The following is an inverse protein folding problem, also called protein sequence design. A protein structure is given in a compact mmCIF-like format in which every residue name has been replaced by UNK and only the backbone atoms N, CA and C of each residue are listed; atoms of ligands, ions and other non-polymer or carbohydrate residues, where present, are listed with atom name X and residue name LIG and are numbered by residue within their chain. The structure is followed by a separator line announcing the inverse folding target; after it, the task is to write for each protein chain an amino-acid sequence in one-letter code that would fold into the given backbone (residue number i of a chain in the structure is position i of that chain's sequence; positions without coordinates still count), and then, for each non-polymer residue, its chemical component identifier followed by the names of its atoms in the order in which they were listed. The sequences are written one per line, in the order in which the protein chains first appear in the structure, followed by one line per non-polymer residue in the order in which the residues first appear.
data_IF_756294445127
#
_entry.id   IF_756294445127
#
_cell.length_a   1.000
_cell.length_b   1.000
_cell.length_c   1.000
_cell.angle_alpha   90.00
_cell.angle_beta   90.00
_cell.angle_gamma   90.00
#
_symmetry.space_group_name_H-M   'P 1'
#
loop_
_entity.id
_entity.type
_entity.pdbx_description
1 polymer ?
#
# COMPACT_ATOMS: atom_id res chain seq x y z
N UNK A 1 1.09 5.35 8.44
CA UNK A 1 0.20 5.98 9.30
C UNK A 1 0.36 4.94 10.16
N UNK A 2 0.80 5.31 11.72
CA UNK A 2 0.45 4.87 12.89
C UNK A 2 -0.58 5.49 13.96
N UNK A 3 -0.97 5.18 15.24
CA UNK A 3 -1.43 5.89 15.88
C UNK A 3 -0.32 6.23 17.36
N UNK A 4 0.37 6.97 17.56
CA UNK A 4 1.37 7.43 18.45
C UNK A 4 0.72 8.04 20.20
N UNK A 5 1.64 7.77 20.93
CA UNK A 5 1.87 8.35 22.01
C UNK A 5 3.34 9.35 22.22
N UNK A 6 3.17 10.45 22.38
CA UNK A 6 4.04 11.44 22.16
C UNK A 6 4.41 11.28 23.86
N UNK A 7 5.69 11.21 24.77
CA UNK A 7 6.47 11.54 25.54
C UNK A 7 7.32 12.78 25.76
N UNK A 8 6.27 14.16 27.18
CA UNK A 8 6.79 14.99 26.77
C UNK A 8 7.48 15.24 28.03
N UNK A 9 8.84 16.31 28.03
CA UNK A 9 9.34 16.47 29.62
C UNK A 9 8.87 18.15 29.34
N UNK A 10 8.57 18.64 30.10
CA UNK A 10 8.71 20.35 30.33
C UNK A 10 8.01 21.10 28.85
N UNK A 11 7.20 20.68 28.47
CA UNK A 11 6.76 21.24 26.78
C UNK A 11 7.25 20.53 26.32
N UNK A 12 8.21 19.96 25.74
CA UNK A 12 9.08 20.05 25.08
C UNK A 12 8.53 18.20 24.49
N UNK A 13 8.62 17.66 23.67
CA UNK A 13 8.13 16.15 22.61
C UNK A 13 9.93 15.57 23.08
N UNK A 14 9.91 14.21 23.55
CA UNK A 14 11.19 13.79 23.41
C UNK A 14 11.41 12.73 22.80
N UNK A 15 10.06 11.82 22.94
CA UNK A 15 9.88 10.51 22.51
C UNK A 15 8.84 9.59 21.41
N UNK A 16 8.61 9.36 20.71
CA UNK A 16 7.62 8.66 20.18
C UNK A 16 7.18 6.87 20.73
N UNK A 17 6.33 7.12 21.03
CA UNK A 17 6.04 5.62 21.11
C UNK A 17 4.42 4.98 20.14
N UNK A 18 4.50 3.81 20.14
CA UNK A 18 3.33 3.41 19.66
C UNK A 18 2.46 3.16 20.19
N UNK A 19 0.96 3.62 20.40
CA UNK A 19 -0.51 3.38 20.79
C UNK A 19 -0.54 1.71 20.61
N UNK A 20 -0.34 1.53 21.65
CA UNK A 20 -1.08 0.24 22.02
C UNK A 20 -2.77 0.00 22.06
N UNK A 21 -3.50 1.22 22.39
CA UNK A 21 -4.85 0.76 22.42
C UNK A 21 -5.54 0.86 20.57
N UNK A 22 -4.49 0.94 19.82
CA UNK A 22 -4.92 1.10 18.01
C UNK A 22 -5.19 -0.04 17.64
N UNK A 23 -6.79 0.04 17.07
CA UNK A 23 -7.10 -1.34 16.62
C UNK A 23 -6.29 -2.39 15.48
N UNK A 24 -5.71 -1.16 14.52
CA UNK A 24 -4.88 -1.50 13.36
C UNK A 24 -3.41 -1.49 14.18
N UNK A 25 -2.92 -0.45 14.35
CA UNK A 25 -1.15 -0.91 14.69
C UNK A 25 -0.75 -1.77 15.67
N UNK A 26 -2.18 -1.54 16.53
CA UNK A 26 -1.72 -2.57 17.88
C UNK A 26 -0.02 -2.53 19.01
N UNK A 27 0.28 -0.82 18.84
CA UNK A 27 1.35 -0.53 19.57
C UNK A 27 2.33 -0.59 18.70
N UNK A 28 2.58 -1.04 17.09
CA UNK A 28 3.81 -0.66 16.66
C UNK A 28 4.19 0.67 16.06
N UNK A 29 4.86 0.73 15.41
CA UNK A 29 5.86 1.97 15.00
C UNK A 29 6.77 1.96 13.76
N UNK A 30 6.54 2.61 13.47
CA UNK A 30 7.84 2.40 12.21
C UNK A 30 9.08 3.76 12.49
N UNK A 31 10.37 3.42 11.86
CA UNK A 31 11.64 4.02 12.07
C UNK A 31 11.47 5.98 12.17
N UNK A 32 10.84 5.67 10.71
CA UNK A 32 9.94 7.08 10.59
C UNK A 32 9.13 7.95 11.74
N UNK A 33 8.51 7.14 11.97
CA UNK A 33 7.72 7.57 12.62
C UNK A 33 8.40 8.08 14.40
N UNK A 34 9.34 7.29 14.60
CA UNK A 34 10.29 7.20 15.97
C UNK A 34 11.00 8.41 15.47
N UNK A 35 11.82 8.66 14.30
CA UNK A 35 12.53 10.17 13.85
C UNK A 35 11.80 11.18 13.72
N UNK A 36 10.33 11.47 13.26
CA UNK A 36 10.09 12.34 13.40
C UNK A 36 9.59 13.53 13.99
N UNK A 37 10.23 13.27 15.65
CA UNK A 37 10.35 13.83 16.35
C UNK A 37 11.39 14.95 16.28
N UNK A 38 12.69 14.55 15.70
CA UNK A 38 13.52 15.30 15.49
C UNK A 38 13.45 16.25 14.67
N UNK A 39 12.74 16.39 13.48
CA UNK A 39 11.83 17.60 12.80
C UNK A 39 11.61 18.86 13.82
N UNK A 40 11.27 18.50 14.82
CA UNK A 40 10.73 19.55 15.57
C UNK A 40 11.95 20.71 15.87
N UNK A 41 12.97 20.21 15.52
CA UNK A 41 14.52 20.47 16.69
C UNK A 41 15.31 20.93 15.30
N UNK A 42 14.99 20.58 14.00
CA UNK A 42 15.91 20.95 13.35
C UNK A 42 15.91 22.51 12.94
N UNK A 43 16.97 23.20 12.50
CA UNK A 43 17.10 24.63 12.68
C UNK A 43 17.12 24.82 11.41
N UNK A 44 16.99 24.30 10.32
CA UNK A 44 16.73 24.27 8.98
C UNK A 44 15.08 24.30 8.71
N UNK A 45 14.43 24.11 9.64
CA UNK A 45 13.04 23.77 9.22
C UNK A 45 12.72 24.86 9.03
N UNK A 46 11.03 25.01 8.12
CA UNK A 46 10.58 26.50 7.60
C UNK A 46 10.18 26.66 8.49
N UNK A 47 9.92 28.21 9.06
CA UNK A 47 9.49 28.68 9.96
C UNK A 47 8.14 29.82 9.57
N UNK A 48 8.60 30.13 8.15
CA UNK A 48 7.97 31.12 8.02
C UNK A 48 7.34 30.88 6.08
N UNK A 49 6.39 31.32 5.89
CA UNK A 49 5.89 31.16 4.54
C UNK A 49 7.15 32.09 3.54
N UNK A 50 6.92 31.42 2.15
CA UNK A 50 7.98 32.48 1.33
C UNK A 50 6.81 32.83 -0.39
N UNK A 51 7.23 34.22 -0.66
CA UNK A 51 6.53 34.20 -1.78
C UNK A 51 7.98 34.88 -2.62
N UNK A 52 8.04 34.22 -4.16
CA UNK A 52 9.40 34.45 -4.73
C UNK A 52 10.50 34.13 -4.33
N UNK A 53 10.51 33.43 -2.84
CA UNK A 53 11.62 33.00 -2.31
C UNK A 53 11.95 33.67 -0.85
N UNK A 54 11.13 34.50 -0.76
CA UNK A 54 11.81 35.78 0.25
C UNK A 54 10.80 35.40 1.36
N UNK A 55 11.24 35.68 2.50
CA UNK A 55 9.65 35.17 3.50
C UNK A 55 9.07 36.36 3.53
N UNK A 56 7.65 35.76 3.67
CA UNK A 56 6.11 36.78 3.77
C UNK A 56 5.43 36.21 5.10
N UNK A 57 4.81 37.50 5.52
CA UNK A 57 3.49 37.12 6.77
C UNK A 57 2.60 36.01 5.91
N UNK A 58 1.90 35.90 7.43
CA UNK A 58 0.55 34.77 6.76
C UNK A 58 -0.31 35.76 5.83
N UNK A 59 -0.93 36.30 6.34
CA UNK A 59 -1.85 37.63 5.66
C UNK A 59 -1.33 38.14 4.50
N UNK A 60 -0.27 38.00 3.85
CA UNK A 60 0.32 38.39 2.67
C UNK A 60 -0.06 36.97 1.96
N UNK A 61 0.39 36.19 1.99
CA UNK A 61 0.38 35.11 1.46
C UNK A 61 -1.14 34.06 1.41
N UNK A 62 -2.23 34.79 2.90
CA UNK A 62 -3.83 34.21 2.32
C UNK A 62 -4.54 35.53 1.47
N UNK A 63 -3.99 36.43 1.26
CA UNK A 63 -4.44 37.93 0.52
C UNK A 63 -4.07 37.39 -1.04
N UNK A 64 -3.08 36.78 -1.17
CA UNK A 64 -2.56 37.33 -2.58
C UNK A 64 -3.49 35.57 -3.27
N UNK A 65 -2.87 34.38 -2.29
CA UNK A 65 -4.19 33.08 -2.89
C UNK A 65 -5.81 33.54 -3.04
N UNK A 66 -6.35 34.21 -1.84
CA UNK A 66 -7.53 34.45 -2.05
C UNK A 66 -7.94 35.49 -3.58
N UNK A 67 -7.19 35.97 -3.64
CA UNK A 67 -7.17 37.18 -4.78
C UNK A 67 -6.90 36.59 -5.92
N UNK A 68 -6.17 35.84 -6.38
CA UNK A 68 -5.81 34.72 -7.14
C UNK A 68 -7.14 33.88 -7.59
N UNK A 69 -7.67 32.47 -6.64
CA UNK A 69 -8.59 31.87 -6.53
C UNK A 69 -9.69 33.03 -6.84
N UNK A 70 -10.11 34.03 -6.44
CA UNK A 70 -11.24 34.82 -6.64
C UNK A 70 -10.89 35.44 -8.34
N UNK A 71 -10.23 35.07 -8.88
CA UNK A 71 -9.69 35.53 -10.35
C UNK A 71 -10.36 34.44 -11.16
N UNK A 72 -10.00 33.54 -10.78
CA UNK A 72 -9.72 31.98 -11.25
C UNK A 72 -11.58 31.88 -11.23
N UNK A 73 -12.53 31.72 -9.83
CA UNK A 73 -13.65 31.65 -9.97
C UNK A 73 -14.33 32.97 -11.28
N UNK A 74 -14.17 34.24 -11.21
CA UNK A 74 -14.66 34.78 -11.89
C UNK A 74 -14.58 34.84 -13.18
N UNK A 75 -13.69 33.99 -13.84
CA UNK A 75 -13.42 33.73 -15.32
C UNK A 75 -14.17 32.22 -15.13
N UNK A 76 -14.90 31.69 -14.77
CA UNK A 76 -15.18 30.13 -14.73
C UNK A 76 -13.91 28.95 -14.58
N UNK A 77 -13.07 29.64 -14.29
CA UNK A 77 -11.68 28.48 -14.25
C UNK A 77 -11.81 27.18 -13.42
N UNK A 78 -11.08 26.24 -13.66
CA UNK A 78 -11.35 24.90 -13.36
C UNK A 78 -10.10 25.22 -11.76
N UNK A 79 -10.18 24.69 -10.50
CA UNK A 79 -9.22 24.30 -9.74
C UNK A 79 -9.17 23.29 -9.02
N UNK A 80 -7.96 22.63 -9.64
CA UNK A 80 -7.34 20.90 -9.03
C UNK A 80 -6.78 21.16 -8.03
N UNK A 81 -6.83 20.08 -7.09
CA UNK A 81 -6.27 19.76 -5.81
C UNK A 81 -5.46 18.49 -6.00
N UNK A 82 -4.19 18.58 -6.13
CA UNK A 82 -3.51 17.11 -6.34
C UNK A 82 -2.82 16.93 -5.28
N UNK A 83 -3.05 16.08 -4.35
CA UNK A 83 -2.58 15.47 -2.92
C UNK A 83 -1.77 14.34 -3.04
N UNK A 84 -1.57 13.38 -2.09
CA UNK A 84 -1.52 12.50 -1.46
C UNK A 84 -2.75 11.73 -1.32
N UNK A 85 -2.65 10.75 -0.59
CA UNK A 85 -4.48 10.44 0.06
C UNK A 85 -4.90 11.00 1.14
N UNK A 86 -5.90 11.67 1.37
CA UNK A 86 -6.84 11.93 2.19
C UNK A 86 -7.60 11.26 2.76
N UNK A 87 -7.04 10.85 4.08
CA UNK A 87 -7.93 10.00 5.32
C UNK A 87 -8.71 10.58 5.98
N UNK A 88 -8.20 12.12 6.31
CA UNK A 88 -9.09 12.65 7.50
C UNK A 88 -10.28 12.78 7.56
N UNK A 89 -11.35 12.64 7.45
CA UNK A 89 -12.67 13.20 7.47
C UNK A 89 -13.48 14.74 7.63
N UNK A 90 -12.12 15.30 8.50
CA UNK A 90 -12.59 16.92 8.14
C UNK A 90 -11.91 17.71 7.29
N UNK A 91 -10.80 17.05 6.60
CA UNK A 91 -9.83 17.56 5.57
C UNK A 91 -10.96 17.29 4.35
N UNK A 92 -11.61 15.84 4.40
CA UNK A 92 -12.39 15.62 3.33
C UNK A 92 -13.14 16.85 3.13
N UNK A 93 -14.32 17.13 4.36
CA UNK A 93 -15.30 18.38 4.50
C UNK A 93 -15.00 19.75 4.20
N UNK A 94 -13.48 19.57 4.45
CA UNK A 94 -13.26 20.94 4.36
C UNK A 94 -12.99 21.34 2.99
N UNK A 95 -12.48 20.40 2.26
CA UNK A 95 -11.90 20.28 0.61
C UNK A 95 -13.13 20.29 -0.20
N UNK A 96 -14.17 19.33 0.38
CA UNK A 96 -15.63 19.99 0.10
C UNK A 96 -16.43 21.44 0.02
N UNK A 97 -16.43 21.62 1.28
CA UNK A 97 -16.78 23.15 1.34
C UNK A 97 -15.85 23.90 0.81
N UNK A 98 -14.73 24.13 0.29
CA UNK A 98 -13.93 24.83 -0.25
C UNK A 98 -14.26 24.61 -1.75
N UNK A 99 -14.80 23.64 -2.53
CA UNK A 99 -15.24 23.42 -3.63
C UNK A 99 -16.76 23.86 -3.63
N UNK A 100 -17.66 24.11 -2.64
CA UNK A 100 -18.69 24.60 -2.94
C UNK A 100 -18.67 25.87 -2.98
N UNK A 101 -17.64 26.52 -2.20
CA UNK A 101 -17.81 28.13 -2.13
C UNK A 101 -16.92 28.49 -3.73
N UNK A 102 -16.19 28.03 -4.07
CA UNK A 102 -15.21 28.19 -5.35
C UNK A 102 -15.79 27.82 -6.80
N UNK A 103 -16.16 26.58 -6.40
CA UNK A 103 -17.21 26.07 -7.70
C UNK A 103 -16.13 25.26 -8.82
N UNK A 104 -16.75 24.78 -9.37
CA UNK A 104 -15.88 23.88 -10.38
C UNK A 104 -13.91 23.19 -9.91
N UNK A 105 -14.72 22.65 -8.87
CA UNK A 105 -13.27 21.95 -7.57
C UNK A 105 -13.24 20.63 -7.96
N UNK A 106 -11.94 20.30 -8.27
CA UNK A 106 -11.98 18.66 -7.76
C UNK A 106 -10.70 18.33 -7.36
N UNK A 107 -10.73 17.46 -6.28
CA UNK A 107 -9.68 16.89 -6.04
C UNK A 107 -9.11 15.76 -6.65
N UNK A 108 -7.99 15.53 -7.03
CA UNK A 108 -7.13 14.62 -7.61
C UNK A 108 -6.05 13.62 -6.24
N UNK A 109 -6.24 12.64 -6.23
CA UNK A 109 -5.26 12.27 -4.80
C UNK A 109 -4.44 10.99 -5.88
N UNK A 110 -2.94 10.88 -5.95
CA UNK A 110 -2.16 10.20 -5.88
C UNK A 110 -0.84 9.79 -5.14
N UNK A 111 -0.18 8.60 -5.30
CA UNK A 111 1.01 8.32 -4.71
C UNK A 111 2.07 7.72 -5.54
N UNK A 112 3.21 8.53 -5.26
CA UNK A 112 4.38 8.28 -6.33
C UNK A 112 4.69 6.71 -6.50
N UNK A 113 4.49 6.12 -5.55
CA UNK A 113 4.55 4.56 -5.40
C UNK A 113 3.10 3.79 -5.57
N UNK A 114 2.33 3.88 -6.64
CA UNK A 114 1.27 3.27 -6.71
C UNK A 114 0.75 2.25 -6.31
N UNK A 115 -0.26 2.07 -6.12
CA UNK A 115 -0.94 0.42 -5.60
C UNK A 115 -2.35 0.23 -6.33
N UNK A 116 -3.17 1.33 -7.26
CA UNK A 116 -4.03 1.85 -7.94
C UNK A 116 -4.58 0.76 -8.52
N UNK A 117 -3.12 -0.24 -9.30
CA UNK A 117 -3.81 -1.46 -9.79
C UNK A 117 -4.55 -2.37 -9.28
N UNK A 118 -4.11 -2.82 -7.95
CA UNK A 118 -4.85 -3.64 -6.89
C UNK A 118 -6.38 -3.20 -6.84
N UNK A 119 -6.92 -1.77 -6.60
CA UNK A 119 -8.40 -1.60 -6.76
C UNK A 119 -9.08 -1.75 -8.15
N UNK A 120 -8.09 -2.22 -9.37
CA UNK A 120 -8.62 -1.88 -10.73
C UNK A 120 -8.97 -3.03 -10.67
N UNK A 121 -7.86 -4.37 -10.87
CA UNK A 121 -7.97 -5.73 -10.44
C UNK A 121 -8.76 -6.13 -9.61
N UNK A 122 -9.50 -6.01 -8.37
CA UNK A 122 -10.26 -6.16 -7.51
C UNK A 122 -11.87 -5.72 -8.25
N UNK A 123 -12.15 -4.62 -8.92
CA UNK A 123 -13.09 -4.28 -9.77
C UNK A 123 -13.31 -5.19 -10.72
N UNK A 124 -12.36 -5.39 -11.62
CA UNK A 124 -12.91 -6.59 -12.55
C UNK A 124 -13.19 -7.80 -11.92
N UNK A 125 -12.67 -8.41 -10.95
CA UNK A 125 -12.74 -9.66 -10.64
C UNK A 125 -14.02 -9.62 -10.07
N UNK A 126 -14.24 -8.82 -9.12
CA UNK A 126 -15.29 -9.04 -8.16
C UNK A 126 -16.34 -7.76 -7.94
N UNK A 127 -16.45 -6.61 -8.45
CA UNK A 127 -16.81 -5.79 -8.80
C UNK A 127 -16.72 -4.49 -8.27
N UNK A 128 -15.80 -4.57 -7.15
CA UNK A 128 -15.33 -3.62 -6.26
C UNK A 128 -13.90 -3.37 -6.17
N UNK A 129 -14.23 -1.48 -6.45
CA UNK A 129 -13.21 -0.75 -6.59
C UNK A 129 -12.06 -0.83 -5.26
N UNK A 130 -11.38 -1.66 -4.79
CA UNK A 130 -11.38 -1.01 -3.42
C UNK A 130 -9.58 -2.15 -3.30
N UNK A 131 -8.85 -1.83 -2.24
CA UNK A 131 -7.55 -2.40 -1.70
C UNK A 131 -8.83 -3.34 -0.32
N UNK A 132 -8.13 -4.59 -0.71
CA UNK A 132 -8.68 -5.11 0.43
C UNK A 132 -7.80 -5.45 2.09
N UNK A 133 -8.41 -5.66 2.71
CA UNK A 133 -8.17 -5.87 3.87
C UNK A 133 -6.95 -7.26 3.75
N UNK A 134 -5.75 -7.10 3.94
CA UNK A 134 -4.79 -8.35 4.53
C UNK A 134 -4.28 -8.93 5.71
N UNK A 135 -4.83 -10.25 6.14
CA UNK A 135 -4.71 -10.72 7.34
C UNK A 135 -3.56 -11.50 6.96
N UNK A 136 -2.21 -11.13 7.24
CA UNK A 136 -1.21 -12.31 7.51
C UNK A 136 -0.90 -12.53 8.95
N UNK A 137 -1.75 -12.14 10.25
CA UNK A 137 -1.71 -13.17 10.88
C UNK A 137 -2.45 -14.59 11.03
N UNK A 138 -3.29 -15.17 9.80
CA UNK A 138 -4.08 -16.12 9.47
C UNK A 138 -3.81 -16.76 8.79
N UNK A 139 -2.41 -16.18 7.82
CA UNK A 139 -1.77 -17.29 7.17
C UNK A 139 -0.51 -17.98 7.57
N UNK A 140 -0.69 -19.28 6.98
CA UNK A 140 0.68 -19.81 7.23
C UNK A 140 1.35 -20.58 6.01
N UNK A 141 1.28 -19.75 5.43
CA UNK A 141 1.76 -19.88 4.20
C UNK A 141 1.36 -18.64 3.50
N UNK A 142 2.56 -17.95 3.20
CA UNK A 142 2.57 -16.89 2.34
C UNK A 142 3.47 -16.71 1.03
N UNK A 143 3.29 -16.25 0.09
CA UNK A 143 4.15 -15.85 -1.33
C UNK A 143 3.67 -14.37 -1.95
N UNK A 144 5.17 -13.93 -1.15
CA UNK A 144 5.43 -12.35 -2.30
C UNK A 144 5.74 -12.41 -3.65
N UNK A 145 5.02 -11.46 -4.70
CA UNK A 145 6.05 -11.24 -6.01
C UNK A 145 6.11 -9.51 -5.35
N UNK A 146 7.73 -9.43 -4.97
CA UNK A 146 8.13 -7.57 -5.63
C UNK A 146 7.27 -6.95 -4.40
N UNK A 147 6.89 -7.63 -3.66
CA UNK A 147 5.60 -6.73 -2.33
C UNK A 147 6.69 -6.94 -0.56
N UNK A 148 6.86 -5.63 -0.92
CA UNK A 148 8.05 -5.45 0.37
C UNK A 148 6.77 -4.99 1.96
N UNK A 149 6.19 -5.58 1.79
CA UNK A 149 4.43 -5.66 2.95
C UNK A 149 4.86 -5.41 4.38
N UNK A 150 6.52 -5.69 4.90
CA UNK A 150 7.41 -5.50 5.90
C UNK A 150 7.86 -4.24 6.24
N UNK A 151 8.09 -3.50 5.03
CA UNK A 151 8.91 -2.50 4.59
C UNK A 151 7.99 -1.19 4.03
N UNK A 152 7.50 -1.23 3.24
CA UNK A 152 6.75 -0.10 2.38
C UNK A 152 5.40 -0.48 1.47
N UNK A 153 5.10 -1.32 1.73
CA UNK A 153 4.22 -1.87 0.73
C UNK A 153 2.38 -1.92 1.65
N UNK A 154 1.58 -0.67 1.00
CA UNK A 154 0.54 -0.44 1.93
C UNK A 154 0.31 -0.50 3.26
N UNK A 155 0.29 -0.92 4.47
CA UNK A 155 0.71 -0.90 5.51
C UNK A 155 1.34 -1.77 6.73
N UNK A 156 2.72 -0.96 6.13
CA UNK A 156 3.47 -2.07 6.57
C UNK A 156 3.93 -2.26 8.29
N UNK A 157 3.51 -1.36 8.80
CA UNK A 157 3.67 -1.61 10.32
C UNK A 157 2.62 -2.63 10.80
N UNK A 158 1.13 -2.54 9.88
CA UNK A 158 -0.09 -3.54 10.42
C UNK A 158 0.94 -4.96 10.21
N UNK A 159 0.81 -5.10 8.51
CA UNK A 159 1.31 -5.91 8.77
C UNK A 159 2.78 -7.08 9.10
N UNK A 160 4.02 -6.25 9.39
CA UNK A 160 4.83 -6.56 10.32
C UNK A 160 4.11 -7.22 11.98
N UNK A 161 3.02 -6.57 12.24
CA UNK A 161 2.53 -7.06 13.51
C UNK A 161 1.58 -8.50 13.28
N UNK A 162 1.37 -8.00 12.31
CA UNK A 162 0.30 -9.69 11.83
C UNK A 162 1.25 -10.46 11.33
N UNK A 163 2.24 -10.07 10.46
CA UNK A 163 3.27 -11.80 10.08
C UNK A 163 4.11 -12.20 11.47
N UNK A 164 4.49 -11.37 12.35
CA UNK A 164 5.29 -11.75 13.40
C UNK A 164 4.26 -13.07 14.69
N UNK A 165 3.42 -12.91 14.15
CA UNK A 165 2.13 -13.19 14.70
C UNK A 165 2.28 -14.94 14.94
N UNK A 166 2.97 -15.84 13.76
CA UNK A 166 2.64 -17.14 12.90
C UNK A 166 4.09 -17.49 12.88
N UNK A 167 5.24 -15.78 13.51
CA UNK A 167 6.58 -16.34 13.08
C UNK A 167 7.74 -16.11 14.65
N UNK A 168 6.51 -16.28 15.65
CA UNK A 168 7.05 -16.88 16.88
C UNK A 168 6.82 -17.86 17.03
N UNK A 169 8.31 -18.24 17.26
CA UNK A 169 8.06 -19.75 18.08
C UNK A 169 8.09 -19.92 19.72
N UNK A 170 7.26 -20.56 20.64
CA UNK A 170 7.12 -20.57 21.48
C UNK A 170 6.95 -21.80 22.28
N UNK A 171 7.41 -22.54 22.87
CA UNK A 171 6.84 -23.55 23.69
C UNK A 171 5.47 -24.26 23.28
N UNK A 172 4.23 -23.85 23.35
CA UNK A 172 2.99 -23.93 22.62
C UNK A 172 3.15 -23.89 21.39
N UNK A 173 3.45 -22.99 20.80
CA UNK A 173 3.42 -22.78 19.64
C UNK A 173 5.13 -23.49 19.02
N UNK A 174 5.31 -24.34 18.33
CA UNK A 174 6.49 -24.58 18.05
C UNK A 174 6.66 -24.89 16.43
N UNK A 175 5.43 -24.45 15.88
CA UNK A 175 5.28 -24.79 14.39
C UNK A 175 5.67 -22.85 13.75
N UNK A 176 6.02 -22.49 12.77
CA UNK A 176 6.26 -21.05 12.47
C UNK A 176 5.87 -21.38 10.53
N UNK A 177 5.21 -20.57 10.36
CA UNK A 177 4.87 -20.10 9.17
C UNK A 177 5.74 -20.08 8.09
N UNK A 178 5.37 -20.35 6.61
CA UNK A 178 6.34 -20.41 5.75
C UNK A 178 6.31 -19.61 4.49
N UNK A 179 7.30 -18.20 4.39
CA UNK A 179 7.24 -18.04 3.60
C UNK A 179 8.54 -17.78 2.33
N UNK A 180 7.70 -17.21 1.26
CA UNK A 180 8.49 -17.56 -0.44
C UNK A 180 8.55 -16.08 -0.65
N UNK A 181 9.43 -15.43 -1.27
CA UNK A 181 9.43 -14.29 -1.90
C UNK A 181 10.70 -14.07 -3.25
N UNK A 182 9.85 -13.81 -4.21
CA UNK A 182 10.11 -13.27 -5.23
C UNK A 182 10.35 -11.85 -6.09
N UNK A 183 11.85 -11.61 -5.62
CA UNK A 183 11.65 -10.00 -6.18
C UNK A 183 13.03 -9.91 -6.62
N UNK A 184 13.26 -8.74 -7.50
CA UNK A 184 14.60 -8.34 -8.14
C UNK A 184 15.72 -7.24 -7.16
N UNK A 185 15.26 -6.92 -6.42
CA UNK A 185 15.73 -6.31 -5.46
C UNK A 185 15.63 -6.60 -4.00
N UNK A 186 16.86 -7.00 -3.04
CA UNK A 186 16.69 -7.20 -1.67
C UNK A 186 16.09 -6.32 -0.87
N UNK A 187 14.19 -6.30 -0.48
CA UNK A 187 14.17 -5.89 0.52
C UNK A 187 13.69 -6.05 2.05
N UNK A 188 13.21 -5.48 2.67
CA UNK A 188 13.13 -5.84 4.25
C UNK A 188 11.94 -6.92 4.61
N UNK A 189 11.13 -7.27 3.60
CA UNK A 189 9.98 -8.60 3.53
C UNK A 189 11.41 -9.93 3.09
N UNK A 190 12.26 -9.56 1.77
CA UNK A 190 12.66 -11.07 1.51
C UNK A 190 14.08 -11.05 1.83
N UNK A 191 14.09 -10.41 2.82
CA UNK A 191 15.77 -10.46 4.21
C UNK A 191 14.85 -11.34 5.34
N UNK A 192 13.75 -11.52 5.15
CA UNK A 192 12.84 -12.07 6.35
C UNK A 192 12.18 -13.30 5.67
N UNK A 193 12.16 -13.23 4.49
CA UNK A 193 11.74 -14.78 3.67
C UNK A 193 12.73 -16.18 3.98
N UNK A 194 11.81 -17.37 4.26
CA UNK A 194 12.69 -18.70 4.06
C UNK A 194 12.85 -18.82 3.23
N UNK A 195 12.30 -18.35 1.87
CA UNK A 195 12.77 -19.12 0.85
C UNK A 195 13.14 -17.89 -0.05
N UNK A 196 14.12 -17.02 -0.32
CA UNK A 196 14.04 -16.07 -1.85
C UNK A 196 14.46 -16.03 -2.69
N UNK A 197 13.72 -15.93 -3.94
CA UNK A 197 14.40 -16.13 -5.18
C UNK A 197 14.46 -14.75 -6.17
N UNK A 198 15.56 -14.49 -6.36
CA UNK A 198 16.01 -13.54 -7.71
C UNK A 198 15.09 -13.36 -8.77
N UNK A 199 14.16 -12.77 -8.99
CA UNK A 199 13.70 -13.14 -10.82
C UNK A 199 13.54 -11.62 -10.94
N UNK A 200 14.08 -11.12 -12.55
CA UNK A 200 13.88 -10.04 -12.89
C UNK A 200 12.75 -9.71 -12.91
N UNK A 201 12.23 -8.26 -13.53
CA UNK A 201 11.22 -7.76 -13.16
C UNK A 201 10.23 -7.52 -14.45
N UNK A 202 11.34 -7.98 -15.60
CA UNK A 202 10.42 -8.61 -16.47
C UNK A 202 10.12 -10.06 -16.73
N UNK A 203 10.59 -11.11 -15.59
CA UNK A 203 9.86 -11.97 -15.50
C UNK A 203 8.96 -12.72 -14.71
N UNK A 204 8.48 -11.25 -13.53
CA UNK A 204 7.84 -11.39 -12.35
C UNK A 204 6.37 -11.42 -13.12
N UNK A 205 5.53 -11.19 -14.10
CA UNK A 205 4.21 -11.72 -14.69
C UNK A 205 4.44 -12.99 -14.73
N UNK A 206 5.57 -13.72 -15.43
CA UNK A 206 5.84 -15.05 -15.92
C UNK A 206 5.41 -15.97 -15.22
N UNK A 207 6.60 -15.50 -13.45
CA UNK A 207 6.66 -16.17 -12.33
C UNK A 207 5.59 -16.01 -12.05
N UNK A 208 4.15 -15.42 -11.81
CA UNK A 208 3.03 -15.61 -10.89
C UNK A 208 2.21 -16.28 -12.13
N UNK A 209 2.14 -16.03 -13.56
CA UNK A 209 1.24 -17.51 -14.40
C UNK A 209 1.94 -18.93 -13.78
N UNK A 210 3.36 -18.86 -13.74
CA UNK A 210 3.78 -20.12 -13.83
C UNK A 210 3.15 -20.41 -11.99
N UNK A 211 3.15 -19.68 -10.95
CA UNK A 211 2.32 -20.03 -9.88
C UNK A 211 0.73 -20.61 -9.69
N UNK A 212 0.23 -19.69 -10.69
CA UNK A 212 -1.18 -19.72 -10.85
C UNK A 212 -1.13 -21.10 -11.69
N UNK A 213 -0.86 -21.54 -12.59
CA UNK A 213 -0.30 -22.76 -13.47
C UNK A 213 -0.80 -24.08 -12.19
N UNK A 214 0.56 -23.97 -11.40
CA UNK A 214 0.70 -25.06 -11.18
C UNK A 214 -0.58 -25.30 -9.89
N UNK A 215 -1.27 -23.75 -9.29
CA UNK A 215 -2.15 -24.08 -8.34
C UNK A 215 -3.15 -24.50 -9.09
N UNK A 216 -3.41 -23.93 -10.55
CA UNK A 216 -4.64 -24.49 -11.25
C UNK A 216 -4.86 -25.73 -11.57
N UNK A 217 -3.56 -26.66 -12.04
CA UNK A 217 -3.87 -27.48 -12.16
C UNK A 217 -3.96 -28.35 -10.93
N UNK A 218 -3.59 -28.17 -9.40
CA UNK A 218 -3.87 -28.88 -8.80
C UNK A 218 -5.70 -28.77 -8.44
N UNK A 219 -5.95 -27.82 -9.11
CA UNK A 219 -7.88 -27.21 -8.94
C UNK A 219 -8.26 -28.25 -9.85
N UNK A 220 -7.86 -28.99 -10.79
CA UNK A 220 -8.87 -28.80 -11.63
C UNK A 220 -8.92 -27.65 -13.05
N UNK A 221 -9.07 -26.79 -12.58
CA UNK A 221 -9.03 -25.15 -13.10
C UNK A 221 -8.13 -25.04 -14.60
N UNK A 222 -8.20 -23.89 -15.20
CA UNK A 222 -8.03 -24.09 -16.88
C UNK A 222 -6.31 -23.16 -16.76
N UNK A 223 -5.49 -23.80 -17.29
CA UNK A 223 -4.19 -22.61 -17.01
C UNK A 223 -4.42 -21.43 -17.75
N UNK A 224 -2.96 -20.58 -17.52
CA UNK A 224 -2.74 -19.82 -18.57
C UNK A 224 -1.64 -19.69 -19.52
N UNK A 225 -1.50 -19.51 -20.52
CA UNK A 225 -0.23 -19.45 -21.43
C UNK A 225 0.28 -18.24 -21.07
N UNK A 226 1.59 -18.92 -20.90
CA UNK A 226 3.45 -18.36 -20.34
C UNK A 226 4.36 -18.60 -21.09
N UNK A 227 5.39 -17.84 -20.90
CA UNK A 227 6.80 -18.41 -20.93
C UNK A 227 7.57 -19.31 -19.73
N UNK A 228 8.70 -19.45 -20.28
CA UNK A 228 9.35 -20.63 -19.42
C UNK A 228 10.13 -20.03 -18.52
N UNK A 229 10.67 -19.74 -17.54
CA UNK A 229 11.28 -19.81 -16.07
C UNK A 229 12.69 -20.65 -16.25
N UNK A 230 13.61 -20.38 -15.38
CA UNK A 230 14.77 -21.26 -15.26
C UNK A 230 14.53 -22.62 -14.13
N UNK A 231 15.28 -23.30 -14.30
CA UNK A 231 14.88 -24.61 -14.00
C UNK A 231 15.22 -24.39 -11.77
N UNK A 232 15.82 -23.87 -11.87
CA UNK A 232 15.64 -23.09 -10.58
C UNK A 232 14.82 -22.66 -9.54
N UNK A 233 14.37 -21.49 -10.63
CA UNK A 233 12.99 -20.69 -10.23
C UNK A 233 11.38 -21.68 -10.13
N UNK A 234 11.44 -22.23 -11.29
CA UNK A 234 10.71 -23.68 -11.31
C UNK A 234 10.18 -24.59 -10.10
N UNK A 235 11.35 -24.81 -9.88
CA UNK A 235 11.57 -25.89 -8.81
C UNK A 235 11.13 -24.88 -7.62
N UNK A 236 11.77 -24.11 -7.10
CA UNK A 236 10.98 -22.74 -5.90
C UNK A 236 9.53 -22.99 -5.81
N UNK A 237 8.93 -22.20 -7.52
CA UNK A 237 7.79 -22.21 -7.58
C UNK A 237 6.49 -23.17 -7.54
N UNK A 238 7.23 -24.68 -7.52
CA UNK A 238 6.51 -26.25 -7.62
C UNK A 238 6.63 -26.13 -5.69
N UNK A 239 7.44 -25.89 -4.90
CA UNK A 239 7.67 -26.09 -3.40
C UNK A 239 6.65 -24.98 -2.72
N UNK A 240 6.69 -24.16 -3.77
CA UNK A 240 5.56 -22.93 -2.57
C UNK A 240 4.17 -23.25 -3.10
N UNK A 241 3.64 -23.88 -4.56
CA UNK A 241 2.59 -24.28 -4.58
C UNK A 241 2.11 -25.83 -3.98
N UNK A 242 2.58 -26.16 -3.63
CA UNK A 242 2.77 -27.05 -2.78
C UNK A 242 2.07 -26.82 -1.50
N UNK A 243 3.00 -26.18 -0.66
CA UNK A 243 3.06 -25.37 0.68
C UNK A 243 1.33 -24.58 0.64
N UNK A 244 1.34 -23.52 -0.89
CA UNK A 244 -0.08 -22.91 -0.46
C UNK A 244 -0.80 -23.83 -0.48
N UNK A 245 -1.58 -25.07 -1.06
CA UNK A 245 -2.13 -25.88 -1.43
C UNK A 245 -2.54 -26.44 -0.10
N UNK A 246 -1.62 -26.94 0.27
CA UNK A 246 -1.39 -27.90 1.96
C UNK A 246 -1.95 -26.62 3.15
N UNK A 247 -1.94 -25.78 2.84
CA UNK A 247 -2.74 -24.20 3.27
C UNK A 247 -3.95 -23.99 2.94
N UNK A 248 -4.42 -24.31 2.00
CA UNK A 248 -5.32 -23.87 1.49
C UNK A 248 -6.65 -23.27 2.17
N UNK A 249 -6.94 -21.71 2.41
CA UNK A 249 -7.87 -20.85 3.26
C UNK A 249 -6.98 -20.55 4.62
N UNK A 250 -5.84 -21.04 4.19
CA UNK A 250 -4.74 -20.16 5.22
C UNK A 250 -3.59 -19.87 4.88
N UNK A 251 -3.77 -19.23 3.35
CA UNK A 251 -2.50 -19.16 2.59
C UNK A 251 -2.66 -17.56 2.32
N UNK A 252 -1.60 -17.29 1.51
CA UNK A 252 -1.52 -15.67 0.71
C UNK A 252 -0.72 -15.63 -0.06
N UNK A 253 -1.43 -15.06 -1.40
CA UNK A 253 -0.52 -14.59 -2.15
C UNK A 253 -0.54 -13.10 -2.33
N UNK A 254 0.71 -12.31 -2.15
CA UNK A 254 0.48 -10.99 -2.58
C UNK A 254 1.69 -10.16 -3.79
N UNK A 255 1.48 -9.22 -4.38
CA UNK A 255 2.31 -8.91 -5.12
C UNK A 255 2.24 -7.32 -5.26
N UNK A 256 3.11 -6.83 -5.45
CA UNK A 256 3.66 -5.47 -5.50
C UNK A 256 3.72 -4.95 -6.45
N UNK A 257 3.09 -5.47 -7.88
CA UNK A 257 3.55 -5.00 -9.31
C UNK A 257 2.36 -4.03 -9.58
N UNK A 258 2.19 -2.83 -10.10
CA UNK A 258 1.13 -1.91 -10.31
C UNK A 258 0.71 -2.31 -11.81
N UNK A 259 0.67 -3.71 -11.88
CA UNK A 259 -0.27 -3.78 -13.28
C UNK A 259 -0.75 -5.11 -12.75
N UNK A 260 -2.20 -4.23 -13.50
CA UNK A 260 -3.32 -4.92 -13.38
C UNK A 260 -3.62 -6.21 -13.66
N UNK A 261 -3.19 -6.89 -14.65
CA UNK A 261 -3.15 -8.02 -14.95
C UNK A 261 -2.43 -8.97 -14.16
N UNK A 262 -1.44 -8.96 -13.50
CA UNK A 262 -0.54 -9.20 -12.40
C UNK A 262 -1.46 -9.38 -11.38
N UNK A 263 -1.98 -8.54 -10.49
CA UNK A 263 -3.23 -8.35 -10.01
C UNK A 263 -4.18 -9.65 -10.31
N UNK A 264 -5.12 -9.43 -11.31
CA UNK A 264 -6.05 -10.23 -11.90
C UNK A 264 -5.67 -11.80 -11.58
N UNK A 265 -4.35 -12.16 -11.83
CA UNK A 265 -4.03 -13.15 -12.20
C UNK A 265 -3.77 -13.79 -10.14
N UNK A 266 -3.27 -13.06 -9.68
CA UNK A 266 -2.89 -12.91 -8.19
C UNK A 266 -4.22 -13.41 -7.57
N UNK A 267 -5.38 -12.57 -7.90
CA UNK A 267 -6.61 -12.72 -7.30
C UNK A 267 -6.86 -14.26 -7.68
N UNK A 268 -6.55 -14.86 -8.68
CA UNK A 268 -7.29 -15.70 -9.42
C UNK A 268 -6.60 -16.87 -8.66
N UNK A 269 -5.22 -16.77 -8.18
CA UNK A 269 -4.31 -18.17 -7.59
C UNK A 269 -5.32 -17.81 -5.68
N UNK A 270 -5.64 -16.54 -5.23
CA UNK A 270 -5.97 -16.61 -3.56
C UNK A 270 -7.29 -16.48 -4.31
N UNK A 271 -8.68 -17.26 -4.93
CA UNK A 271 -9.64 -17.48 -5.38
C UNK A 271 -9.50 -18.87 -5.13
N UNK A 272 -8.71 -19.69 -5.94
CA UNK A 272 -8.36 -21.30 -6.29
C UNK A 272 -8.39 -21.99 -5.03
N UNK A 273 -7.40 -20.78 -3.87
CA UNK A 273 -6.43 -21.50 -2.68
C UNK A 273 -8.04 -20.97 -1.77
N UNK A 274 -9.12 -20.35 -1.26
CA UNK A 274 -10.18 -20.24 -0.98
C UNK A 274 -9.47 -19.27 0.21
N UNK A 275 -8.84 -18.48 -0.20
CA UNK A 275 -8.09 -17.19 0.36
C UNK A 275 -9.35 -15.77 1.32
N UNK A 276 -10.20 -15.79 0.09
CA UNK A 276 -11.50 -14.87 0.41
C UNK A 276 -12.25 -15.55 1.72
N UNK A 277 -12.41 -14.33 2.70
CA UNK A 277 -13.15 -14.52 3.83
C UNK A 277 -12.16 -14.78 5.19
N UNK A 278 -10.89 -15.20 4.87
CA UNK A 278 -10.00 -15.86 5.63
C UNK A 278 -9.10 -14.98 5.69
N UNK A 279 -7.67 -14.66 4.66
CA UNK A 279 -7.00 -14.50 4.67
C UNK A 279 -6.54 -12.76 4.01
N UNK A 280 -7.56 -12.54 3.01
CA UNK A 280 -8.12 -11.48 2.17
C UNK A 280 -9.48 -11.50 2.34
N UNK A 281 -9.36 -9.85 3.15
CA UNK A 281 -11.66 -9.68 3.19
C UNK A 281 -11.74 -8.45 2.35
N UNK A 282 -12.70 -8.31 1.59
CA UNK A 282 -13.15 -7.89 0.34
C UNK A 282 -14.48 -7.53 1.07
N UNK A 283 -15.21 -6.97 2.26
CA UNK A 283 -15.82 -6.54 3.36
C UNK A 283 -14.75 -5.39 3.74
N UNK A 284 -13.94 -5.61 4.56
CA UNK A 284 -13.01 -4.30 4.68
C UNK A 284 -11.91 -3.71 3.82
N UNK A 285 -11.97 -2.55 4.11
CA UNK A 285 -10.44 -1.41 2.93
C UNK A 285 -9.95 -1.26 4.21
N UNK A 286 -8.27 -0.97 2.99
CA UNK A 286 -7.30 -0.38 3.74
C UNK A 286 -7.58 1.07 2.95
N UNK A 287 -7.57 1.54 3.35
CA UNK A 287 -8.08 3.42 2.92
C UNK A 287 -6.55 4.50 2.45
N UNK A 288 -5.35 3.79 3.03
CA UNK A 288 -3.98 4.63 3.29
C UNK A 288 -3.43 4.93 2.01
N UNK A 289 -4.17 4.27 0.85
CA UNK A 289 -3.83 4.83 -0.34
C UNK A 289 -4.97 5.08 -1.41
N UNK A 290 -5.61 5.75 -1.75
CA UNK A 290 -6.86 6.47 -2.43
C UNK A 290 -6.31 6.88 -3.91
N UNK A 291 -5.09 6.51 -4.55
CA UNK A 291 -4.59 7.58 -5.51
C UNK A 291 -5.17 6.95 -6.97
N UNK A 292 -5.14 7.31 -7.89
CA UNK A 292 -5.71 7.16 -8.90
C UNK A 292 -4.61 7.11 -10.27
N UNK A 293 -4.38 6.47 -10.38
CA UNK A 293 -3.48 7.05 -11.63
C UNK A 293 -3.83 6.97 -13.31
N UNK A 294 -4.87 6.69 -13.33
CA UNK A 294 -5.93 7.49 -14.55
C UNK A 294 -6.39 8.57 -14.28
N UNK A 295 -6.75 9.28 -13.02
CA UNK A 295 -7.45 10.20 -13.04
C UNK A 295 -6.00 11.38 -13.02
N UNK A 296 -4.38 11.28 -12.58
CA UNK A 296 -3.52 11.88 -12.46
C UNK A 296 -2.78 11.83 -14.25
N UNK A 297 -3.22 10.77 -14.96
CA UNK A 297 -3.29 10.76 -16.07
C UNK A 297 -4.10 11.83 -17.26
N UNK A 298 -5.45 11.63 -16.74
CA UNK A 298 -6.58 12.91 -17.32
C UNK A 298 -6.22 14.06 -16.45
N UNK A 299 -5.43 14.35 -15.52
CA UNK A 299 -4.84 16.10 -15.08
C UNK A 299 -3.84 16.51 -16.24
N UNK A 300 -2.75 15.46 -16.19
CA UNK A 300 -2.19 15.96 -17.27
C UNK A 300 -2.51 16.05 -18.70
N UNK A 301 -3.49 15.71 -18.98
CA UNK A 301 -4.18 15.61 -20.69
C UNK A 301 -5.04 16.70 -20.47
N UNK A 302 -5.59 17.34 -19.59
CA UNK A 302 -6.26 18.46 -19.29
C UNK A 302 -5.30 19.75 -18.88
N UNK A 303 -3.97 19.87 -18.64
CA UNK A 303 -2.84 20.63 -18.49
C UNK A 303 -2.38 21.08 -19.79
N UNK A 304 -2.40 19.92 -20.61
CA UNK A 304 -1.63 20.14 -21.95
C UNK A 304 -2.72 20.60 -23.15
N UNK A 305 -3.94 20.86 -23.01
CA UNK A 305 -5.24 21.19 -23.72
C UNK A 305 -5.64 22.59 -23.52
#
# INVERSE_FOLDING_TARGET
YCSILVKVRDGRPIKIEGNKFSTVTKGGTSARAQGSILSLYDKYRLQNPTVGGKNASWEVVDKEIADQLSAVKAKGGKIKILSSSVNSPSTKQLIADFGTYFGNTELIQWEPISVSAIATANEKSFGKKIIPAYNFGNAWSVVGFGCDFLGSWISPIEFTKQYVKNRKITHDNPVMSKHFHFESRLSLTGSNADVRRVVKPSQEGLAIISLYNKIASKAGASTLSGGSLDSATEKILDEAANHLWDNKGKSLVVCGSNCVSNQTVVNGINNLLGNYGSTIDLGSTINLNQGSDADVNRLVDEMNN
#
